data_IF_148433091660
#
_entry.id   IF_148433091660
#
_cell.length_a   1.000
_cell.length_b   1.000
_cell.length_c   1.000
_cell.angle_alpha   90.00
_cell.angle_beta   90.00
_cell.angle_gamma   90.00
#
_symmetry.space_group_name_H-M   'P 1'
#
loop_
_entity.id
_entity.type
_entity.pdbx_description
1 polymer ?
#
# COMPACT_ATOMS: atom_id res chain seq x y z
N UNK A 1 20.00 15.04 -0.22
CA UNK A 1 18.81 15.88 -1.46
C UNK A 1 17.72 15.05 -1.98
N UNK A 2 17.95 13.97 -2.65
CA UNK A 2 17.25 12.83 -3.39
C UNK A 2 16.17 12.28 -2.24
N UNK A 3 17.41 11.82 -1.34
CA UNK A 3 16.49 11.11 0.12
C UNK A 3 15.32 11.98 0.37
N UNK A 4 15.62 12.64 0.85
CA UNK A 4 14.44 14.16 1.02
C UNK A 4 13.30 13.74 0.22
N UNK A 5 13.04 14.16 -1.12
CA UNK A 5 12.05 14.06 -1.87
C UNK A 5 11.48 12.80 -2.32
N UNK A 6 12.24 12.03 -2.11
CA UNK A 6 11.46 10.25 -2.12
C UNK A 6 10.70 9.97 -1.06
N UNK A 7 11.26 10.85 0.50
CA UNK A 7 10.72 10.41 1.64
C UNK A 7 9.28 11.22 1.57
N UNK A 8 9.05 12.60 1.16
CA UNK A 8 7.89 13.25 1.26
C UNK A 8 6.54 12.73 -0.16
N UNK A 9 7.31 12.31 -1.11
CA UNK A 9 6.52 11.41 -1.57
C UNK A 9 6.05 10.49 -1.35
N UNK A 10 6.47 9.44 -0.70
CA UNK A 10 6.35 8.47 0.04
C UNK A 10 5.08 8.66 1.39
N UNK A 11 5.71 9.73 2.38
CA UNK A 11 4.43 10.44 2.75
C UNK A 11 3.58 10.31 2.48
N UNK A 12 3.13 10.85 1.51
CA UNK A 12 1.74 11.29 0.50
C UNK A 12 1.18 10.32 -0.24
N UNK A 13 1.89 8.99 -0.87
CA UNK A 13 1.34 7.80 -0.80
C UNK A 13 0.88 7.39 0.15
N UNK A 14 1.30 6.72 0.88
CA UNK A 14 0.62 6.30 2.05
C UNK A 14 -0.55 6.80 3.10
N UNK A 15 -0.16 8.07 3.01
CA UNK A 15 -1.39 9.06 3.51
C UNK A 15 -2.80 8.61 2.65
N UNK A 16 -2.62 8.66 1.29
CA UNK A 16 -3.33 8.73 0.20
C UNK A 16 -4.45 6.82 0.76
N UNK A 17 -3.21 5.68 0.81
CA UNK A 17 -3.46 4.61 1.12
C UNK A 17 -4.25 4.26 2.13
N UNK A 18 -4.07 4.65 2.93
CA UNK A 18 -4.64 4.85 4.74
C UNK A 18 -5.94 5.28 4.16
N UNK A 19 -6.20 6.49 3.99
CA UNK A 19 -7.16 7.01 3.53
C UNK A 19 -8.41 6.63 2.69
N UNK A 20 -7.71 5.41 1.62
CA UNK A 20 -8.33 5.04 0.94
C UNK A 20 -9.13 3.81 1.21
N UNK A 21 -8.33 3.41 1.88
CA UNK A 21 -8.73 2.30 2.68
C UNK A 21 -9.79 2.38 4.28
N UNK A 22 -9.71 3.23 4.69
CA UNK A 22 -10.39 3.84 5.77
C UNK A 22 -11.58 3.93 5.19
N UNK A 23 -11.95 5.14 3.65
CA UNK A 23 -12.99 5.68 3.65
C UNK A 23 -13.85 4.13 3.01
N UNK A 24 -12.80 2.73 1.80
CA UNK A 24 -13.95 1.34 1.88
C UNK A 24 -14.15 0.79 2.77
N UNK A 25 -13.58 1.06 4.18
CA UNK A 25 -14.17 0.33 5.26
C UNK A 25 -15.17 0.61 5.34
N UNK A 26 -15.23 2.49 5.54
CA UNK A 26 -16.76 2.86 6.21
C UNK A 26 -17.72 2.75 5.35
N UNK A 27 -17.37 2.61 3.93
CA UNK A 27 -18.88 2.82 3.36
C UNK A 27 -19.39 1.32 2.68
N UNK A 28 -18.87 0.63 3.15
CA UNK A 28 -19.09 -1.28 3.07
C UNK A 28 -20.15 -0.99 4.20
N UNK A 29 -19.78 -0.48 5.38
CA UNK A 29 -20.83 -0.39 6.46
C UNK A 29 -22.00 0.11 6.15
N UNK A 30 -22.44 0.73 5.40
CA UNK A 30 -23.46 1.71 4.62
C UNK A 30 -24.51 0.75 3.91
N UNK A 31 -23.58 -0.75 3.35
CA UNK A 31 -24.19 -1.06 2.19
C UNK A 31 -24.66 -2.02 2.98
N UNK A 32 -26.29 -2.41 2.33
CA UNK A 32 -27.30 -3.69 2.88
C UNK A 32 -26.47 -5.29 2.49
N UNK A 33 -26.29 -6.07 3.19
CA UNK A 33 -25.79 -7.57 2.79
C UNK A 33 -26.99 -8.06 2.53
N UNK A 34 -27.19 -9.24 2.43
CA UNK A 34 -28.22 -9.96 1.37
C UNK A 34 -28.73 -10.64 2.65
N UNK A 35 -28.10 -10.85 3.28
CA UNK A 35 -28.51 -11.38 5.37
C UNK A 35 -29.21 -10.37 6.13
N UNK A 36 -29.62 -9.34 5.56
CA UNK A 36 -30.19 -7.86 6.15
C UNK A 36 -31.56 -7.87 5.39
N UNK A 37 -31.49 -8.37 4.25
CA UNK A 37 -33.23 -8.47 3.39
C UNK A 37 -33.77 -9.73 4.17
N UNK A 38 -34.99 -8.92 5.10
CA UNK A 38 -35.92 -9.87 5.24
C UNK A 38 -36.27 -10.18 4.41
N UNK A 39 -36.51 -11.75 3.74
CA UNK A 39 -37.08 -12.49 2.80
C UNK A 39 -38.73 -11.99 2.71
N UNK A 40 -39.07 -10.47 2.01
CA UNK A 40 -40.68 -10.29 1.96
C UNK A 40 -41.06 -11.53 1.49
N UNK A 41 -42.74 -11.93 2.41
CA UNK A 41 -43.58 -12.75 2.62
C UNK A 41 -43.81 -13.14 1.28
N UNK A 42 -42.84 -13.87 0.46
CA UNK A 42 -43.29 -14.56 -1.10
C UNK A 42 -44.15 -15.41 -1.42
N UNK A 43 -45.39 -15.30 -1.92
CA UNK A 43 -46.60 -15.86 -2.61
C UNK A 43 -45.48 -17.77 -3.25
N UNK A 44 -46.41 -18.50 -1.96
CA UNK A 44 -46.31 -19.42 -2.80
C UNK A 44 -45.42 -20.57 -3.49
N UNK A 45 -46.38 -19.61 -5.07
CA UNK A 45 -46.26 -20.11 -6.08
C UNK A 45 -44.74 -19.78 -6.74
N UNK A 46 -44.37 -18.47 -6.63
CA UNK A 46 -42.97 -18.10 -6.79
C UNK A 46 -42.08 -18.84 -5.84
N UNK A 47 -41.88 -19.62 -5.28
CA UNK A 47 -40.92 -20.00 -3.79
C UNK A 47 -40.47 -21.16 -4.82
N UNK A 48 -41.40 -22.18 -5.60
CA UNK A 48 -40.98 -23.62 -6.36
C UNK A 48 -40.65 -23.02 -7.69
N UNK A 49 -40.25 -22.06 -8.11
CA UNK A 49 -39.85 -21.94 -9.17
C UNK A 49 -38.34 -21.05 -9.16
N UNK A 50 -38.21 -20.63 -7.87
CA UNK A 50 -36.65 -19.97 -7.13
C UNK A 50 -35.75 -21.31 -6.88
N UNK A 51 -36.07 -22.35 -5.75
CA UNK A 51 -35.49 -23.04 -5.56
C UNK A 51 -34.80 -23.89 -6.45
N UNK A 52 -35.29 -24.05 -8.06
CA UNK A 52 -34.66 -24.75 -9.34
C UNK A 52 -33.30 -23.49 -9.67
N UNK A 53 -33.13 -22.76 -9.41
CA UNK A 53 -31.78 -21.68 -9.51
C UNK A 53 -30.83 -21.37 -8.47
N UNK A 54 -31.15 -21.97 -7.32
CA UNK A 54 -30.37 -22.14 -6.41
C UNK A 54 -28.96 -23.08 -6.51
N UNK A 55 -28.26 -22.89 -6.64
CA UNK A 55 -26.90 -23.40 -7.08
C UNK A 55 -26.29 -23.82 -5.47
N UNK A 56 -26.10 -24.79 -5.06
CA UNK A 56 -26.20 -25.71 -3.54
C UNK A 56 -25.18 -25.32 -2.67
N UNK A 57 -24.00 -24.01 -3.88
CA UNK A 57 -22.44 -23.69 -3.34
C UNK A 57 -23.21 -22.47 -2.78
N UNK A 58 -24.30 -22.38 -2.60
CA UNK A 58 -24.82 -20.50 -2.01
C UNK A 58 -25.31 -21.40 -0.78
N UNK A 59 -26.00 -22.22 -0.56
CA UNK A 59 -26.29 -22.33 1.00
C UNK A 59 -25.22 -22.78 1.77
N UNK A 60 -23.97 -23.47 1.01
CA UNK A 60 -22.74 -23.69 2.34
C UNK A 60 -22.08 -22.07 2.54
N UNK A 61 -22.32 -21.04 1.76
CA UNK A 61 -21.83 -19.69 1.73
C UNK A 61 -22.76 -18.79 2.49
N UNK A 62 -23.81 -19.30 3.93
CA UNK A 62 -24.38 -19.36 5.03
C UNK A 62 -23.13 -19.11 5.82
N UNK A 63 -22.31 -18.82 5.72
CA UNK A 63 -21.24 -18.83 6.80
C UNK A 63 -22.33 -17.74 7.74
N UNK A 64 -23.12 -17.95 8.60
CA UNK A 64 -23.23 -16.97 10.04
C UNK A 64 -22.54 -15.57 9.87
N UNK A 65 -22.57 -14.30 9.09
CA UNK A 65 -21.70 -13.35 9.16
C UNK A 65 -22.32 -13.02 10.48
N UNK A 66 -22.09 -13.33 11.77
CA UNK A 66 -22.29 -13.22 13.32
C UNK A 66 -21.92 -11.35 12.91
N UNK A 67 -23.28 -10.47 13.43
CA UNK A 67 -22.99 -9.11 13.37
C UNK A 67 -21.82 -8.11 14.37
N UNK A 68 -20.31 -9.00 14.10
CA UNK A 68 -19.75 -8.87 14.87
C UNK A 68 -18.89 -7.73 14.14
N UNK A 69 -18.96 -6.43 15.51
CA UNK A 69 -17.92 -5.34 15.04
C UNK A 69 -16.21 -5.63 13.99
N UNK A 70 -16.10 -5.18 13.25
CA UNK A 70 -14.52 -5.42 12.56
C UNK A 70 -13.79 -3.96 12.77
N UNK A 71 -12.48 -4.20 13.47
CA UNK A 71 -11.58 -3.88 14.53
C UNK A 71 -10.24 -4.49 12.85
N UNK A 72 -10.14 -2.83 12.22
CA UNK A 72 -8.71 -3.03 11.32
C UNK A 72 -7.42 -2.14 12.02
N UNK A 73 -6.71 -2.68 12.30
CA UNK A 73 -5.46 -2.48 12.96
C UNK A 73 -5.12 -1.33 11.20
N UNK A 74 -4.54 0.06 12.39
CA UNK A 74 -3.27 0.50 11.64
C UNK A 74 -2.44 0.00 10.62
N UNK A 75 -1.80 0.40 9.81
CA UNK A 75 -0.79 0.27 9.10
C UNK A 75 0.46 0.85 9.83
N UNK A 76 1.72 0.37 10.09
CA UNK A 76 2.84 0.76 10.29
C UNK A 76 3.57 1.37 9.38
N UNK A 77 3.78 2.82 9.71
CA UNK A 77 4.73 3.82 8.97
C UNK A 77 5.92 3.64 8.79
N UNK A 78 6.43 3.84 10.69
CA UNK A 78 7.48 3.50 10.54
C UNK A 78 8.52 2.61 10.10
N UNK A 79 7.93 1.55 10.13
CA UNK A 79 9.30 0.08 10.06
C UNK A 79 9.53 0.79 8.55
N UNK A 80 8.70 1.28 7.69
CA UNK A 80 9.61 1.51 6.14
C UNK A 80 11.09 2.25 6.55
N UNK A 81 10.90 3.42 7.21
CA UNK A 81 12.28 3.75 7.54
C UNK A 81 13.30 3.55 8.32
N UNK A 82 12.53 3.16 9.50
CA UNK A 82 13.80 2.21 10.58
C UNK A 82 14.54 1.15 9.97
N UNK A 83 13.81 0.31 8.85
CA UNK A 83 14.80 -0.54 8.19
C UNK A 83 15.77 -0.05 7.34
N UNK A 84 15.55 0.92 6.49
CA UNK A 84 16.49 1.97 5.69
C UNK A 84 17.41 3.00 6.40
N UNK A 85 17.53 3.02 7.75
CA UNK A 85 17.89 3.76 8.34
C UNK A 85 17.85 5.51 8.23
N UNK A 86 16.69 5.61 7.60
CA UNK A 86 16.37 7.13 6.91
C UNK A 86 15.59 7.48 8.60
N UNK A 87 15.44 8.99 8.71
CA UNK A 87 14.49 9.30 9.46
C UNK A 87 12.86 9.56 9.05
N UNK A 88 12.09 8.81 9.53
CA UNK A 88 10.75 8.59 9.09
C UNK A 88 10.22 10.15 8.77
N UNK A 89 9.49 10.64 8.09
CA UNK A 89 8.83 11.77 8.24
C UNK A 89 7.28 11.96 8.49
N UNK A 90 7.06 10.82 9.08
CA UNK A 90 5.98 10.77 9.83
C UNK A 90 5.90 10.73 11.03
N UNK A 91 4.67 11.64 11.36
CA UNK A 91 4.57 12.12 13.16
C UNK A 91 4.50 10.90 13.67
N UNK A 92 3.59 10.38 13.52
CA UNK A 92 2.90 8.92 13.73
C UNK A 92 3.11 7.89 13.72
N UNK A 93 3.64 7.11 14.57
CA UNK A 93 4.14 5.45 14.02
C UNK A 93 3.33 4.78 13.35
N UNK A 94 1.89 4.73 13.59
CA UNK A 94 1.18 3.82 12.78
C UNK A 94 -0.36 4.45 12.12
N UNK A 95 -0.96 4.49 11.11
CA UNK A 95 -2.16 4.79 10.93
C UNK A 95 -3.13 4.29 12.08
N UNK A 96 -4.20 5.08 12.34
CA UNK A 96 -5.51 5.03 13.17
C UNK A 96 -5.87 4.00 12.80
N UNK A 97 -6.42 3.28 13.82
CA UNK A 97 -7.59 1.87 14.26
C UNK A 97 -9.01 2.52 13.41
N UNK A 98 -9.42 1.32 13.11
CA UNK A 98 -10.48 1.68 12.27
C UNK A 98 -11.42 0.40 13.02
N UNK A 99 -12.59 0.66 13.26
CA UNK A 99 -13.98 -0.10 13.82
C UNK A 99 -15.21 0.35 12.91
N UNK A 100 -15.27 -0.82 12.20
CA UNK A 100 -16.69 -1.09 11.89
C UNK A 100 -17.51 -1.91 12.02
N UNK A 101 -19.10 -1.12 12.07
CA UNK A 101 -20.04 -2.13 12.61
C UNK A 101 -20.64 -3.38 12.39
N UNK A 102 -19.99 -3.58 10.62
CA UNK A 102 -20.01 -4.77 10.48
C UNK A 102 -18.76 -5.76 10.20
N UNK A 103 -18.10 -6.78 10.07
CA UNK A 103 -17.54 -7.44 9.20
C UNK A 103 -17.42 -8.20 8.32
N UNK A 104 -17.49 -7.49 7.08
CA UNK A 104 -18.04 -7.96 5.66
C UNK A 104 -16.73 -8.37 4.56
N UNK A 105 -17.01 -9.52 3.98
CA UNK A 105 -16.25 -10.19 3.16
C UNK A 105 -15.17 -9.10 2.61
N UNK A 106 -16.40 -7.88 1.66
CA UNK A 106 -15.41 -6.74 0.75
C UNK A 106 -14.62 -6.19 1.82
N UNK A 107 -15.17 -5.58 3.21
CA UNK A 107 -13.90 -5.01 4.26
C UNK A 107 -12.64 -5.98 4.56
N UNK A 108 -12.78 -7.50 4.72
CA UNK A 108 -11.77 -8.12 4.69
C UNK A 108 -10.79 -8.26 3.58
N UNK A 109 -11.16 -8.45 2.28
CA UNK A 109 -10.32 -8.13 1.30
C UNK A 109 -10.37 -6.91 0.45
N UNK A 110 -10.55 -5.53 1.30
CA UNK A 110 -10.11 -4.42 1.39
C UNK A 110 -8.59 -4.17 2.17
N UNK A 111 -8.60 -4.85 3.23
CA UNK A 111 -7.78 -4.42 4.53
C UNK A 111 -6.59 -5.54 3.88
N UNK A 112 -6.87 -6.88 3.40
CA UNK A 112 -5.91 -7.68 2.96
C UNK A 112 -4.76 -6.74 1.70
N UNK A 113 -5.68 -6.38 0.72
CA UNK A 113 -5.38 -5.48 -0.21
C UNK A 113 -4.71 -4.49 0.30
N UNK A 114 -4.83 -3.87 0.92
CA UNK A 114 -4.27 -2.43 1.68
C UNK A 114 -2.76 -2.83 1.92
N UNK A 115 -2.56 -4.32 2.69
CA UNK A 115 -1.47 -4.33 3.57
C UNK A 115 -0.46 -5.00 2.52
N UNK A 116 -1.14 -6.02 1.42
CA UNK A 116 -0.42 -6.24 0.33
C UNK A 116 0.24 -5.08 -0.42
N UNK A 117 -0.59 -4.34 -0.68
CA UNK A 117 -0.12 -2.54 -1.65
C UNK A 117 1.01 -2.37 -0.50
N UNK A 118 0.74 -2.46 0.61
CA UNK A 118 1.87 -1.81 1.59
C UNK A 118 3.24 -2.59 1.41
N UNK A 119 3.00 -3.74 1.70
CA UNK A 119 4.29 -5.12 1.19
C UNK A 119 4.92 -4.66 -0.01
N UNK A 120 4.00 -4.20 -0.80
CA UNK A 120 5.10 -4.32 -2.45
C UNK A 120 5.75 -2.72 -2.32
N UNK A 121 4.77 -2.14 -2.09
CA UNK A 121 5.04 -0.30 -1.81
C UNK A 121 6.86 -0.37 -1.30
N UNK A 122 7.27 -0.78 0.29
CA UNK A 122 8.14 -1.24 0.94
C UNK A 122 8.92 -1.41 0.20
N UNK A 123 8.91 -2.36 -0.63
CA UNK A 123 9.81 -3.61 -1.66
C UNK A 123 10.51 -2.36 -2.45
N UNK A 124 9.33 -1.67 -3.13
CA UNK A 124 9.74 -1.25 -3.87
C UNK A 124 10.39 0.47 -3.87
N UNK A 125 10.05 0.30 -2.88
CA UNK A 125 10.91 1.76 -2.66
C UNK A 125 12.30 1.27 -2.16
N UNK A 126 12.77 0.70 -1.48
CA UNK A 126 13.98 -0.19 -0.51
C UNK A 126 14.85 -0.36 -2.25
N UNK A 127 14.21 -0.71 -3.43
CA UNK A 127 14.99 -1.13 -4.52
C UNK A 127 15.66 0.09 -5.12
N UNK A 128 14.25 1.27 -5.15
CA UNK A 128 14.67 2.77 -5.94
C UNK A 128 15.53 3.22 -4.85
N UNK A 129 15.37 3.39 -3.71
CA UNK A 129 16.78 4.15 -2.70
C UNK A 129 18.17 3.12 -3.13
N UNK A 130 18.16 1.55 -3.32
CA UNK A 130 19.61 1.34 -3.76
C UNK A 130 20.26 1.89 -4.80
N UNK A 131 19.44 1.69 -5.41
CA UNK A 131 19.28 1.85 -7.56
C UNK A 131 19.78 3.40 -7.35
N UNK A 132 19.47 3.93 -6.38
CA UNK A 132 19.79 5.37 -6.45
C UNK A 132 21.31 5.68 -5.66
N UNK A 133 21.44 5.32 -5.03
CA UNK A 133 23.12 5.57 -3.94
C UNK A 133 23.84 4.48 -4.99
N UNK A 134 23.72 3.53 -5.72
CA UNK A 134 24.46 2.93 -6.62
C UNK A 134 24.82 3.51 -7.69
N UNK A 135 23.55 4.40 -8.79
CA UNK A 135 23.67 5.36 -9.20
C UNK A 135 24.48 6.59 -8.97
N UNK A 136 24.55 7.06 -7.74
CA UNK A 136 25.09 8.57 -7.19
C UNK A 136 26.47 8.14 -7.46
N UNK A 137 26.79 6.74 -6.64
CA UNK A 137 28.55 6.27 -6.70
C UNK A 137 28.90 6.14 -8.06
N UNK A 138 28.29 5.58 -9.24
CA UNK A 138 28.76 5.96 -10.24
C UNK A 138 29.18 7.18 -10.94
N UNK A 139 28.38 8.17 -10.84
CA UNK A 139 28.44 9.20 -10.97
C UNK A 139 29.51 10.47 -10.52
N UNK A 140 30.00 10.07 -9.05
CA UNK A 140 31.03 10.40 -8.70
C UNK A 140 32.55 9.80 -8.50
N UNK A 141 32.16 8.46 -8.97
CA UNK A 141 33.51 7.89 -10.12
C UNK A 141 33.79 8.23 -11.13
N UNK A 142 32.67 8.61 -12.34
CA UNK A 142 32.82 8.93 -13.35
C UNK A 142 33.81 10.45 -12.96
N UNK A 143 32.99 11.49 -11.81
CA UNK A 143 33.19 12.77 -12.02
C UNK A 143 34.69 12.68 -12.18
N UNK A 144 35.29 11.70 -10.74
CA UNK A 144 36.89 11.37 -10.39
C UNK A 144 37.88 11.36 -11.63
N UNK A 145 37.23 10.45 -12.31
CA UNK A 145 37.80 10.18 -13.91
C UNK A 145 37.96 10.92 -14.75
N UNK A 146 37.25 11.66 -14.62
CA UNK A 146 37.17 13.16 -15.51
C UNK A 146 38.15 13.94 -15.02
N UNK A 147 38.03 14.45 -14.22
CA UNK A 147 38.81 15.17 -13.80
C UNK A 147 40.75 15.19 -13.35
N UNK A 148 40.78 13.82 -13.13
CA UNK A 148 41.90 13.30 -13.39
C UNK A 148 42.54 12.93 -14.80
N UNK A 149 41.66 12.88 -15.74
CA UNK A 149 41.83 13.17 -16.97
C UNK A 149 42.11 14.24 -17.52
N UNK A 150 41.30 15.26 -17.36
CA UNK A 150 41.47 16.58 -17.55
C UNK A 150 43.18 17.14 -16.72
N UNK A 151 43.60 16.52 -15.66
CA UNK A 151 44.44 17.31 -15.03
C UNK A 151 45.76 16.88 -15.88
N UNK A 152 45.35 15.45 -16.25
CA UNK A 152 47.08 14.91 -16.86
C UNK A 152 46.59 15.11 -18.04
N UNK A 153 45.94 16.16 -18.92
CA UNK A 153 45.82 16.22 -20.15
C UNK A 153 46.53 17.87 -20.09
N UNK A 154 46.29 18.69 -18.82
CA UNK A 154 46.75 19.96 -18.84
C UNK A 154 48.22 19.55 -18.79
N UNK A 155 48.81 18.83 -18.04
CA UNK A 155 49.97 18.44 -17.57
C UNK A 155 50.93 18.41 -18.74
N UNK A 156 50.44 17.33 -19.61
CA UNK A 156 50.79 17.03 -20.97
C UNK A 156 51.00 18.42 -22.09
N UNK A 157 49.94 19.40 -22.09
CA UNK A 157 50.13 19.93 -22.65
C UNK A 157 51.25 21.52 -21.66
N UNK A 158 51.04 21.58 -21.00
CA UNK A 158 52.14 22.01 -20.06
C UNK A 158 53.20 22.00 -20.75
N UNK A 159 53.96 20.57 -20.94
CA UNK A 159 55.31 20.17 -20.97
C UNK A 159 55.26 19.94 -22.67
N UNK A 160 54.32 20.90 -23.67
CA UNK A 160 54.61 21.36 -24.87
C UNK A 160 55.48 22.81 -24.84
N UNK A 161 55.02 23.41 -23.93
CA UNK A 161 55.83 24.80 -24.09
C UNK A 161 56.64 24.81 -22.85
N UNK A 162 57.52 23.76 -22.85
CA UNK A 162 58.74 24.21 -22.20
C UNK A 162 59.66 23.54 -23.10
#
# INVERSE_FOLDING_TARGET
MISKCSIKCSESFLQELVKCSEKLLLQFDDLLISSEVLPGKSDPLRAKQASDFRNPESEKLKVSFEKKRGIWPGVSLVELYTKSLMKSPFSKKTSPLINTVKNTLPQQSTFQSRNDVFQIYVSSFERRIASMEKRKKKLLHEEQRWFEHWKTSIENIKQLFV
#
